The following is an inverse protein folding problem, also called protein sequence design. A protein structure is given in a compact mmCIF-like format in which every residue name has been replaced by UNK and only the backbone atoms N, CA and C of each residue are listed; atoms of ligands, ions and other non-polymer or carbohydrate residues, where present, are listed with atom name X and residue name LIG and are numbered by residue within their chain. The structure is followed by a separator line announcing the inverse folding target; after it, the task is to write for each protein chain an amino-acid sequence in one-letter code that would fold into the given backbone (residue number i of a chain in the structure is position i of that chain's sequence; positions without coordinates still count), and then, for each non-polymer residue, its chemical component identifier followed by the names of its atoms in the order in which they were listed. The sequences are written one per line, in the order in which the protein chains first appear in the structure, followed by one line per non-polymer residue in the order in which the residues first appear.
data_IF_895725387410
#
_entry.id   IF_895725387410
#
_cell.length_a   1.000
_cell.length_b   1.000
_cell.length_c   1.000
_cell.angle_alpha   90.00
_cell.angle_beta   90.00
_cell.angle_gamma   90.00
#
_symmetry.space_group_name_H-M   'P 1'
#
loop_
_entity.id
_entity.type
_entity.pdbx_description
1 polymer ?
#
# COMPACT_ATOMS: atom_id res chain seq x y z
N UNK A 1 -39.09 75.70 19.00
CA UNK A 1 -39.20 75.08 17.85
C UNK A 1 -38.14 74.35 18.02
N UNK A 2 -37.77 72.84 18.70
CA UNK A 2 -36.74 72.22 19.22
C UNK A 2 -36.68 70.88 18.04
N UNK A 3 -35.49 71.14 17.06
CA UNK A 3 -35.01 70.22 17.07
C UNK A 3 -33.87 68.90 17.31
N UNK A 4 -34.45 67.90 17.90
CA UNK A 4 -34.06 66.52 18.48
C UNK A 4 -33.24 65.99 17.45
N UNK A 5 -31.90 65.56 17.84
CA UNK A 5 -31.15 65.35 17.36
C UNK A 5 -31.04 63.34 17.61
N UNK A 6 -31.35 62.61 17.03
CA UNK A 6 -31.03 61.34 17.41
C UNK A 6 -29.86 61.22 16.53
N UNK A 7 -29.10 60.74 17.47
CA UNK A 7 -27.62 60.18 17.37
C UNK A 7 -28.01 58.68 17.73
N UNK A 8 -28.00 57.74 16.11
CA UNK A 8 -27.54 56.35 16.08
C UNK A 8 -26.51 55.64 16.29
N UNK A 9 -26.04 55.13 16.91
CA UNK A 9 -24.78 54.34 17.20
C UNK A 9 -24.88 53.47 17.00
N UNK A 10 -24.39 53.15 15.61
CA UNK A 10 -24.25 51.75 14.85
C UNK A 10 -22.90 51.26 15.54
N UNK A 11 -22.98 50.29 16.55
CA UNK A 11 -22.36 48.85 17.14
C UNK A 11 -21.74 47.78 15.86
N UNK A 12 -20.65 48.50 15.40
CA UNK A 12 -19.96 47.26 14.64
C UNK A 12 -19.52 46.01 15.44
N UNK A 13 -20.40 44.72 15.20
CA UNK A 13 -19.90 43.73 15.65
C UNK A 13 -18.68 43.10 14.67
N UNK A 14 -17.48 43.56 15.21
CA UNK A 14 -16.29 42.85 14.54
C UNK A 14 -16.44 41.36 14.87
N UNK A 15 -16.67 40.31 14.00
CA UNK A 15 -17.06 38.78 14.38
C UNK A 15 -15.29 38.46 13.88
N UNK A 16 -14.49 38.24 15.11
CA UNK A 16 -13.28 37.76 14.72
C UNK A 16 -13.02 36.40 14.61
N UNK A 17 -13.38 35.61 13.37
CA UNK A 17 -13.01 34.12 12.94
C UNK A 17 -11.67 34.35 13.09
N UNK A 18 -11.58 33.82 14.25
CA UNK A 18 -10.45 33.17 14.75
C UNK A 18 -10.21 31.34 13.85
N UNK A 19 -9.46 31.76 12.46
CA UNK A 19 -8.82 30.92 12.05
C UNK A 19 -8.42 29.60 12.75
N UNK A 20 -8.55 28.79 13.60
CA UNK A 20 -8.00 27.93 14.12
C UNK A 20 -7.12 26.90 12.64
N UNK A 21 -5.79 27.54 12.46
CA UNK A 21 -5.60 26.14 11.24
C UNK A 21 -4.98 24.99 12.05
N UNK A 22 -5.88 24.14 11.70
CA UNK A 22 -5.39 22.68 11.82
C UNK A 22 -4.25 22.52 11.38
N UNK A 23 -3.20 22.30 12.00
CA UNK A 23 -1.64 22.45 11.58
C UNK A 23 -2.22 20.61 11.34
N UNK A 24 -2.12 20.34 9.93
CA UNK A 24 -2.18 19.04 9.47
C UNK A 24 -0.56 18.77 9.62
N UNK A 25 -0.57 17.78 10.36
CA UNK A 25 0.80 17.25 10.78
C UNK A 25 0.82 16.24 9.42
N UNK A 26 2.63 16.90 9.05
CA UNK A 26 3.06 16.80 7.93
C UNK A 26 3.06 15.48 7.66
N UNK A 27 2.62 14.28 6.48
CA UNK A 27 3.08 13.03 6.63
C UNK A 27 4.17 12.49 6.60
N UNK A 28 4.87 12.09 7.43
CA UNK A 28 6.27 11.53 7.64
C UNK A 28 6.02 10.37 7.28
N UNK A 29 7.28 10.57 6.17
CA UNK A 29 7.94 8.99 5.51
C UNK A 29 8.42 8.45 6.71
N UNK A 30 8.23 7.15 6.51
CA UNK A 30 8.98 5.96 7.32
C UNK A 30 9.08 4.80 6.69
N UNK A 31 10.42 4.52 7.38
CA UNK A 31 10.86 2.99 6.13
C UNK A 31 10.04 2.03 6.68
N UNK A 32 9.73 1.17 5.28
CA UNK A 32 9.22 -0.15 5.39
C UNK A 32 10.22 -0.98 5.37
N UNK A 33 10.04 -1.70 6.09
CA UNK A 33 11.08 -3.14 6.27
C UNK A 33 10.49 -4.73 6.23
N UNK A 34 10.20 -5.85 5.69
CA UNK A 34 9.53 -6.68 6.51
C UNK A 34 10.48 -8.02 5.52
N UNK A 35 9.57 -9.15 6.23
CA UNK A 35 9.79 -10.58 5.54
C UNK A 35 8.56 -10.88 5.12
N UNK A 36 8.26 -11.94 3.91
CA UNK A 36 6.83 -12.42 3.53
C UNK A 36 7.07 -13.90 3.37
N UNK A 37 6.45 -14.45 3.35
CA UNK A 37 6.24 -16.15 3.14
C UNK A 37 4.79 -16.56 2.30
N UNK A 38 5.01 -17.56 1.28
CA UNK A 38 3.07 -17.40 0.32
C UNK A 38 3.30 -18.71 -0.13
N UNK A 39 1.96 -19.38 -0.27
CA UNK A 39 2.23 -20.52 -1.26
C UNK A 39 1.25 -19.82 -2.21
N UNK A 40 1.55 -19.84 -3.76
CA UNK A 40 1.15 -19.05 -4.95
C UNK A 40 -0.16 -20.21 -5.53
N UNK A 41 -0.70 -20.31 -5.83
CA UNK A 41 -1.61 -21.04 -7.04
C UNK A 41 -1.98 -20.03 -8.35
N UNK A 42 -0.95 -20.83 -9.65
CA UNK A 42 -1.00 -20.52 -10.73
C UNK A 42 -1.80 -21.49 -11.63
N UNK A 43 -2.56 -20.14 -12.47
CA UNK A 43 -3.89 -20.76 -13.67
C UNK A 43 -3.05 -20.20 -15.19
N UNK A 44 -2.72 -21.19 -15.44
CA UNK A 44 -2.14 -21.25 -17.17
C UNK A 44 -3.31 -21.34 -18.27
N UNK A 45 -4.60 -21.25 -18.06
CA UNK A 45 -5.59 -21.57 -18.82
C UNK A 45 -5.70 -20.53 -19.61
N UNK A 46 -5.13 -19.50 -19.83
CA UNK A 46 -5.02 -18.14 -21.10
C UNK A 46 -4.31 -17.30 -21.39
N UNK A 47 -2.86 -18.66 -22.16
CA UNK A 47 -1.64 -17.75 -22.80
C UNK A 47 -1.92 -16.81 -23.78
N UNK A 48 -0.70 -15.94 -23.82
CA UNK A 48 0.22 -15.17 -22.99
C UNK A 48 -0.01 -15.70 -21.65
N UNK A 49 -0.45 -15.15 -21.03
CA UNK A 49 -1.23 -14.64 -19.60
C UNK A 49 -1.55 -16.10 -18.40
N UNK A 50 -0.63 -15.80 -17.27
CA UNK A 50 -0.79 -16.90 -16.67
C UNK A 50 -0.99 -16.00 -15.16
N UNK A 51 -2.42 -16.42 -14.46
CA UNK A 51 -2.86 -15.43 -13.38
C UNK A 51 -1.93 -16.25 -12.25
N UNK A 52 -1.34 -15.47 -11.31
CA UNK A 52 -0.91 -15.83 -9.79
C UNK A 52 -1.71 -15.71 -8.81
N UNK A 53 -2.27 -16.02 -7.99
CA UNK A 53 -3.08 -16.17 -6.69
C UNK A 53 -2.15 -16.34 -5.60
N UNK A 54 -2.26 -15.86 -4.49
CA UNK A 54 -1.26 -16.24 -3.14
C UNK A 54 -2.04 -15.32 -2.02
N UNK A 55 -1.68 -16.58 -0.98
CA UNK A 55 -2.16 -16.28 0.55
C UNK A 55 -0.46 -16.73 1.39
N UNK A 56 -0.37 -15.29 2.22
CA UNK A 56 0.99 -15.69 2.99
C UNK A 56 0.40 -15.27 4.19
N UNK A 57 1.69 -14.92 4.90
CA UNK A 57 1.95 -13.78 5.93
C UNK A 57 3.17 -13.53 5.98
N UNK A 58 3.76 -12.61 7.20
CA UNK A 58 4.83 -12.14 7.27
C UNK A 58 5.19 -11.35 8.43
N UNK A 59 5.94 -10.69 8.67
CA UNK A 59 6.61 -9.61 9.87
C UNK A 59 7.18 -8.03 9.04
N UNK A 60 6.42 -7.01 9.40
CA UNK A 60 6.77 -5.39 8.83
C UNK A 60 6.74 -4.93 9.96
N UNK A 61 7.39 -3.61 9.55
CA UNK A 61 7.69 -2.51 10.61
C UNK A 61 6.28 -1.73 10.22
N UNK A 62 5.51 -1.22 10.95
CA UNK A 62 4.15 -0.59 11.14
C UNK A 62 3.23 -1.66 10.98
N UNK A 63 3.01 -2.50 9.67
CA UNK A 63 2.12 -3.96 10.07
C UNK A 63 1.80 -5.10 11.02
N UNK A 64 3.55 -4.95 11.75
CA UNK A 64 3.71 -6.16 12.68
C UNK A 64 3.26 -7.48 11.89
N UNK A 65 2.76 -8.44 12.68
CA UNK A 65 2.71 -9.36 11.98
C UNK A 65 1.53 -9.61 11.28
N UNK A 66 1.35 -9.92 9.93
CA UNK A 66 0.34 -9.46 9.24
C UNK A 66 0.08 -10.60 8.08
N UNK A 67 -1.01 -10.86 7.29
CA UNK A 67 -1.51 -11.75 6.23
C UNK A 67 -1.61 -11.47 4.79
N UNK A 68 -1.65 -11.86 4.14
CA UNK A 68 -1.19 -11.00 2.99
C UNK A 68 -1.73 -12.10 1.86
N UNK A 69 -2.65 -11.93 0.77
CA UNK A 69 -3.16 -12.29 -0.63
C UNK A 69 -2.94 -11.35 -1.50
N UNK A 70 -2.57 -11.73 -2.54
CA UNK A 70 -2.23 -11.02 -3.90
C UNK A 70 -2.77 -11.59 -4.79
N UNK A 71 -3.04 -11.07 -6.32
CA UNK A 71 -3.42 -11.15 -7.51
C UNK A 71 -2.83 -10.48 -8.56
N UNK A 72 -1.60 -11.43 -8.77
CA UNK A 72 -0.56 -11.05 -10.48
C UNK A 72 -1.73 -11.56 -11.76
N UNK A 73 -1.22 -11.22 -12.52
CA UNK A 73 -1.40 -11.25 -14.56
C UNK A 73 -0.02 -11.61 -14.62
N UNK A 74 0.39 -12.67 -15.47
CA UNK A 74 1.61 -11.95 -16.02
C UNK A 74 2.07 -12.74 -17.01
N UNK A 75 2.47 -11.79 -17.63
CA UNK A 75 2.86 -11.77 -19.41
C UNK A 75 4.21 -13.13 -19.68
N UNK A 76 3.62 -14.91 -20.17
CA UNK A 76 4.87 -15.45 -20.11
C UNK A 76 6.25 -15.08 -21.06
N UNK A 77 5.72 -14.26 -22.26
CA UNK A 77 6.86 -13.29 -23.06
C UNK A 77 7.44 -12.88 -22.68
N UNK A 78 7.48 -12.15 -21.85
CA UNK A 78 8.21 -10.87 -21.42
C UNK A 78 8.74 -11.09 -20.05
N UNK A 79 8.13 -12.16 -18.75
CA UNK A 79 7.77 -12.85 -17.86
C UNK A 79 7.89 -11.18 -16.88
N UNK A 80 7.13 -10.52 -17.14
CA UNK A 80 6.60 -9.13 -16.29
C UNK A 80 5.24 -9.49 -16.08
N UNK A 81 4.83 -9.14 -14.55
CA UNK A 81 3.81 -9.00 -14.31
C UNK A 81 3.40 -7.66 -13.76
N UNK A 82 2.00 -7.98 -13.09
CA UNK A 82 0.99 -6.42 -12.81
C UNK A 82 0.27 -7.09 -11.91
N UNK A 83 -0.09 -6.36 -10.60
CA UNK A 83 -0.83 -7.36 -9.79
C UNK A 83 -1.85 -6.29 -8.48
N UNK A 84 -1.77 -6.78 -8.01
CA UNK A 84 -2.78 -6.18 -6.36
C UNK A 84 -1.99 -6.61 -4.90
N UNK A 85 -2.12 -6.27 -3.89
CA UNK A 85 -1.46 -6.77 -2.80
C UNK A 85 -2.57 -6.36 -1.72
N UNK A 86 -2.95 -7.05 -0.65
CA UNK A 86 -3.64 -6.45 0.39
C UNK A 86 -3.33 -7.28 1.79
N UNK A 87 -2.56 -6.73 2.54
CA UNK A 87 -2.01 -6.77 3.83
C UNK A 87 -3.18 -6.72 4.88
N UNK A 88 -3.22 -7.57 5.47
CA UNK A 88 -4.18 -7.51 6.82
C UNK A 88 -3.32 -7.51 8.00
N UNK A 89 -2.76 -6.81 9.04
CA UNK A 89 -2.41 -6.54 9.99
C UNK A 89 -2.92 -7.17 11.28
N UNK A 90 -2.65 -7.59 12.06
CA UNK A 90 -3.24 -8.43 13.27
C UNK A 90 -4.38 -7.56 14.31
N UNK A 91 -4.21 -6.51 13.94
CA UNK A 91 -6.06 -6.38 14.58
C UNK A 91 -6.76 -5.84 13.31
N UNK A 92 -6.69 -5.92 12.83
CA UNK A 92 -7.78 -6.54 11.56
C UNK A 92 -7.53 -4.65 10.29
N UNK A 93 -6.55 -3.95 10.79
CA UNK A 93 -6.43 -2.39 9.92
C UNK A 93 -5.43 -3.62 8.07
N UNK A 94 -5.65 -2.61 7.07
CA UNK A 94 -5.44 -3.23 5.59
C UNK A 94 -4.71 -1.90 5.31
N UNK A 95 -3.41 -2.87 4.68
CA UNK A 95 -3.01 -2.03 3.86
C UNK A 95 -2.79 -1.96 2.45
N UNK A 96 -3.25 -1.95 1.21
CA UNK A 96 -3.53 -1.88 0.02
C UNK A 96 -2.21 -1.62 -1.36
N UNK A 97 -2.35 -2.77 -2.11
CA UNK A 97 -0.63 -2.08 -3.20
C UNK A 97 -1.37 -2.27 -4.75
N UNK A 98 -0.74 -2.12 -5.44
CA UNK A 98 -0.47 -1.90 -6.97
C UNK A 98 0.88 -2.27 -7.30
N UNK A 99 1.12 -3.03 -8.34
CA UNK A 99 2.39 -2.63 -9.16
C UNK A 99 3.14 -4.02 -10.01
N UNK A 100 3.99 -3.69 -10.30
CA UNK A 100 4.81 -4.15 -11.52
C UNK A 100 5.77 -4.79 -11.40
N UNK A 101 5.55 -6.19 -11.42
CA UNK A 101 7.20 -7.22 -11.30
C UNK A 101 7.71 -7.83 -12.41
N UNK A 102 9.18 -8.13 -12.15
CA UNK A 102 10.04 -9.06 -13.33
C UNK A 102 10.06 -9.78 -12.45
N UNK A 103 10.21 -11.13 -13.27
CA UNK A 103 10.85 -12.43 -12.57
C UNK A 103 12.04 -12.88 -13.80
N UNK A 104 13.21 -13.78 -13.26
CA UNK A 104 14.23 -14.00 -13.79
C UNK A 104 14.47 -15.51 -13.26
N UNK A 105 14.75 -16.53 -14.09
CA UNK A 105 15.25 -17.38 -13.74
C UNK A 105 16.32 -17.70 -13.16
N UNK A 106 16.24 -18.83 -12.21
CA UNK A 106 17.41 -19.17 -11.64
C UNK A 106 18.45 -20.24 -12.10
N UNK A 107 19.32 -20.35 -11.62
CA UNK A 107 19.85 -21.74 -12.21
C UNK A 107 19.39 -23.00 -11.69
N UNK A 108 17.91 -22.70 -10.66
CA UNK A 108 17.51 -23.98 -10.51
C UNK A 108 16.25 -24.33 -11.22
N UNK A 109 16.42 -25.15 -11.70
CA UNK A 109 14.45 -25.52 -12.73
C UNK A 109 13.34 -24.91 -11.77
N UNK A 110 13.07 -24.49 -12.53
CA UNK A 110 11.87 -23.83 -12.24
C UNK A 110 11.08 -23.11 -10.70
N UNK A 111 12.40 -22.54 -10.12
CA UNK A 111 12.73 -21.51 -9.48
C UNK A 111 13.45 -20.09 -10.03
N UNK A 112 12.61 -19.39 -9.56
CA UNK A 112 12.47 -17.63 -10.14
C UNK A 112 12.91 -16.95 -8.94
N UNK A 113 13.50 -15.61 -9.37
CA UNK A 113 13.56 -14.76 -8.59
C UNK A 113 12.51 -13.58 -9.02
N UNK A 114 11.87 -12.89 -8.05
CA UNK A 114 10.79 -12.18 -8.60
C UNK A 114 11.27 -10.72 -8.14
N UNK A 115 11.51 -9.88 -8.46
CA UNK A 115 11.23 -8.27 -7.48
C UNK A 115 10.28 -7.29 -8.23
N UNK A 116 9.25 -6.64 -7.78
CA UNK A 116 7.75 -6.17 -7.55
C UNK A 116 8.44 -4.75 -7.29
N UNK A 117 7.67 -3.69 -8.25
CA UNK A 117 7.67 -2.58 -7.13
C UNK A 117 6.11 -2.33 -7.10
N UNK A 118 5.87 -1.77 -5.78
CA UNK A 118 4.83 -1.75 -5.66
C UNK A 118 4.17 -0.21 -4.90
N UNK A 119 2.92 0.17 -5.02
CA UNK A 119 2.74 1.56 -4.44
C UNK A 119 1.42 1.19 -3.93
N UNK A 120 1.64 1.86 -2.62
CA UNK A 120 0.46 2.12 -1.51
C UNK A 120 -0.40 2.62 -1.67
N UNK A 121 -1.54 2.16 -2.35
CA UNK A 121 -2.68 3.02 -2.71
C UNK A 121 -3.82 3.35 -1.41
N UNK A 122 -3.44 3.14 -0.31
CA UNK A 122 -4.39 3.16 1.18
C UNK A 122 -4.57 1.96 1.87
N UNK A 123 -5.03 2.08 2.70
CA UNK A 123 -5.85 1.16 3.96
C UNK A 123 -7.05 1.75 4.61
N UNK A 124 -6.96 0.87 5.31
CA UNK A 124 -8.08 1.20 6.78
C UNK A 124 -7.92 1.62 7.84
N UNK A 125 -8.11 1.53 9.22
CA UNK A 125 -7.79 2.41 10.64
C UNK A 125 -6.69 3.29 10.37
N UNK A 126 -5.45 2.83 10.77
CA UNK A 126 -3.69 3.50 10.95
C UNK A 126 -3.41 3.57 9.86
N UNK A 127 -3.62 2.80 8.68
CA UNK A 127 -3.40 2.90 7.23
C UNK A 127 -4.04 3.87 6.22
N UNK A 128 -5.51 4.14 6.50
CA UNK A 128 -6.37 5.53 6.17
C UNK A 128 -5.93 6.57 5.83
N UNK A 129 -6.06 6.76 4.47
CA UNK A 129 -4.74 7.80 3.35
C UNK A 129 -2.88 7.40 3.26
N UNK A 130 -2.97 5.99 3.37
CA UNK A 130 -1.61 5.74 3.72
C UNK A 130 -1.05 6.15 2.41
N UNK A 131 0.18 6.37 2.36
CA UNK A 131 0.62 6.24 0.56
C UNK A 131 2.60 5.98 0.82
N UNK A 132 2.66 5.53 -0.38
CA UNK A 132 4.01 5.77 -0.52
C UNK A 132 4.83 3.82 -1.48
N UNK A 133 5.83 3.50 -1.48
CA UNK A 133 6.31 2.86 -2.72
C UNK A 133 7.19 1.42 -1.26
N UNK A 134 7.23 0.60 -1.89
CA UNK A 134 7.42 -0.72 -1.58
C UNK A 134 8.01 -1.66 -2.54
N UNK A 135 9.07 -2.12 -2.67
CA UNK A 135 9.48 -3.32 -3.34
C UNK A 135 9.82 -4.59 -2.72
N UNK A 136 9.35 -6.16 -2.82
CA UNK A 136 9.49 -7.11 -2.58
C UNK A 136 10.74 -8.05 -4.02
N UNK A 137 11.65 -8.47 -2.74
CA UNK A 137 12.32 -9.11 -3.25
C UNK A 137 12.56 -10.69 -3.00
N UNK A 138 11.96 -11.79 -3.57
CA UNK A 138 12.05 -12.80 -3.13
C UNK A 138 11.91 -13.68 -4.36
N UNK A 139 11.62 -15.58 -3.42
CA UNK A 139 12.43 -16.49 -4.47
C UNK A 139 10.66 -17.00 -4.46
N UNK A 140 10.56 -18.03 -5.64
CA UNK A 140 9.25 -18.64 -5.61
C UNK A 140 10.01 -19.75 -6.61
N UNK A 141 9.36 -21.04 -5.98
CA UNK A 141 9.31 -22.45 -6.53
C UNK A 141 7.98 -22.65 -7.23
N UNK A 142 8.09 -22.57 -8.89
CA UNK A 142 7.14 -22.71 -9.38
C UNK A 142 6.53 -24.20 -9.56
N UNK A 143 6.90 -25.22 -9.31
CA UNK A 143 6.77 -26.48 -9.00
C UNK A 143 5.86 -26.87 -7.26
N UNK A 144 6.20 -26.12 -6.50
CA UNK A 144 5.27 -26.21 -5.33
C UNK A 144 4.58 -24.86 -5.05
N UNK A 145 4.64 -23.79 -5.51
CA UNK A 145 4.30 -22.80 -5.25
C UNK A 145 4.72 -22.10 -4.00
N UNK A 146 5.75 -22.78 -3.33
CA UNK A 146 5.97 -21.69 -2.24
C UNK A 146 7.12 -20.63 -2.35
N UNK A 147 6.73 -19.47 -2.01
CA UNK A 147 7.34 -18.77 -2.30
C UNK A 147 7.73 -17.67 -0.83
N UNK A 148 8.83 -16.88 -0.70
CA UNK A 148 9.44 -16.46 0.31
C UNK A 148 10.43 -15.11 -0.27
N UNK A 149 10.44 -14.31 1.08
CA UNK A 149 11.41 -12.78 0.53
C UNK A 149 11.32 -11.40 1.42
N UNK A 150 11.61 -10.50 1.38
CA UNK A 150 12.04 -9.51 1.63
C UNK A 150 10.96 -8.29 1.25
N UNK A 151 10.42 -7.28 2.13
CA UNK A 151 9.76 -6.02 1.74
C UNK A 151 10.84 -4.95 2.18
N UNK A 152 10.84 -3.84 1.21
CA UNK A 152 11.40 -2.47 1.49
C UNK A 152 10.79 -1.51 0.96
N UNK A 153 11.28 -0.34 1.54
CA UNK A 153 10.72 0.65 0.97
C UNK A 153 10.13 2.08 1.80
N UNK A 154 9.28 2.78 1.65
CA UNK A 154 9.08 3.87 2.46
C UNK A 154 7.25 4.10 2.60
N UNK A 155 6.79 4.31 3.55
CA UNK A 155 5.11 4.81 3.81
C UNK A 155 5.12 5.69 4.58
N UNK A 156 3.83 6.70 4.29
CA UNK A 156 3.52 7.76 4.42
C UNK A 156 2.23 7.72 5.30
N UNK A 157 2.47 7.60 6.31
CA UNK A 157 0.70 7.97 7.16
C UNK A 157 0.65 8.86 7.76
N UNK A 158 -0.72 9.02 6.89
CA UNK A 158 -1.53 10.25 7.55
C UNK A 158 -1.35 11.21 9.20
#
# INVERSE_FOLDING_TARGET
MKKTLIISIVAALALLATLTGVARAGNKELPFKGTMQAVETLDFTNPPIMTSTASGSGIATHLGRYTLNWEVEVNLETITGTGTGHFVAANGDSLYTVGTGQATPTDEPNVFHVVENMIITGGTGRFAGASGNITTDRIVDLTTGVTSGTISGNIMLP
#
